data_IF_663073598664
#
_entry.id   IF_663073598664
#
_cell.length_a   1.000
_cell.length_b   1.000
_cell.length_c   1.000
_cell.angle_alpha   90.00
_cell.angle_beta   90.00
_cell.angle_gamma   90.00
#
_symmetry.space_group_name_H-M   'P 1'
#
loop_
_entity.id
_entity.type
_entity.pdbx_description
1 polymer ?
#
# COMPACT_ATOMS: atom_id res chain seq x y z
N UNK A 1 -48.10 21.58 -14.42
CA UNK A 1 -47.15 20.30 -14.77
C UNK A 1 -46.32 21.00 -14.09
N UNK A 2 -45.88 19.77 -12.84
CA UNK A 2 -44.56 19.55 -12.02
C UNK A 2 -43.83 18.57 -12.62
N UNK A 3 -42.71 18.84 -12.50
CA UNK A 3 -41.65 17.57 -13.44
C UNK A 3 -41.16 17.08 -11.82
N UNK A 4 -40.77 16.09 -12.04
CA UNK A 4 -40.41 14.98 -11.24
C UNK A 4 -38.76 14.61 -11.36
N UNK A 5 -38.07 15.48 -10.94
CA UNK A 5 -36.57 14.87 -11.18
C UNK A 5 -36.12 15.44 -9.78
N UNK A 6 -36.85 14.64 -8.87
CA UNK A 6 -36.07 14.57 -7.54
C UNK A 6 -35.82 12.95 -7.12
N UNK A 7 -34.53 12.64 -8.00
CA UNK A 7 -33.90 11.17 -7.65
C UNK A 7 -33.25 10.87 -6.59
N UNK A 8 -33.88 10.14 -5.25
CA UNK A 8 -33.04 10.44 -4.42
C UNK A 8 -31.82 10.17 -4.60
N UNK A 9 -30.88 10.77 -4.00
CA UNK A 9 -29.60 9.96 -3.43
C UNK A 9 -30.03 9.48 -2.72
N UNK A 10 -29.61 7.79 -3.30
CA UNK A 10 -29.52 6.70 -2.31
C UNK A 10 -28.42 6.71 -1.45
N UNK A 11 -28.70 6.82 -0.08
CA UNK A 11 -27.62 6.65 0.78
C UNK A 11 -27.16 5.00 0.65
N UNK A 12 -25.48 5.41 -0.14
CA UNK A 12 -24.62 4.33 -0.80
C UNK A 12 -24.31 3.10 0.26
N UNK A 13 -24.73 3.95 1.80
CA UNK A 13 -24.02 2.75 2.74
C UNK A 13 -24.74 1.91 3.04
N UNK A 14 -25.94 1.36 2.23
CA UNK A 14 -26.95 0.42 2.94
C UNK A 14 -26.69 -0.31 1.49
N UNK A 15 -26.00 -0.16 0.13
CA UNK A 15 -25.59 -0.65 -1.16
C UNK A 15 -25.16 -1.86 -1.11
N UNK A 16 -25.86 -3.19 -0.86
CA UNK A 16 -25.54 -4.58 -1.20
C UNK A 16 -24.53 -4.87 -2.00
N UNK A 17 -24.59 -4.26 -3.32
CA UNK A 17 -23.80 -4.61 -4.35
C UNK A 17 -22.53 -3.72 -3.95
N UNK A 18 -22.40 -2.68 -3.38
CA UNK A 18 -21.00 -2.00 -3.10
C UNK A 18 -19.97 -2.70 -2.08
N UNK A 19 -21.08 -3.63 -0.78
CA UNK A 19 -20.20 -4.05 -0.07
C UNK A 19 -20.21 -5.40 -0.53
N UNK A 20 -20.95 -6.22 -1.77
CA UNK A 20 -20.66 -7.48 -2.32
C UNK A 20 -19.10 -7.10 -2.59
N UNK A 21 -18.47 -5.90 -3.50
CA UNK A 21 -17.52 -5.55 -4.34
C UNK A 21 -16.31 -5.72 -3.34
N UNK A 22 -16.65 -4.19 -2.08
CA UNK A 22 -15.72 -4.48 -1.53
C UNK A 22 -15.44 -5.55 -0.79
N UNK A 23 -16.14 -7.12 -0.42
CA UNK A 23 -15.77 -8.48 0.27
C UNK A 23 -14.97 -8.87 -1.08
N UNK A 24 -15.35 -9.08 -1.99
CA UNK A 24 -14.65 -9.60 -3.35
C UNK A 24 -13.35 -9.17 -3.87
N UNK A 25 -13.24 -7.98 -3.47
CA UNK A 25 -11.95 -6.49 -4.05
C UNK A 25 -10.65 -7.45 -2.51
N UNK A 26 -11.70 -7.08 -1.29
CA UNK A 26 -10.60 -7.82 0.41
C UNK A 26 -10.39 -9.15 0.16
N UNK A 27 -11.10 -10.14 -0.28
CA UNK A 27 -10.82 -11.39 -0.50
C UNK A 27 -9.14 -11.64 -1.51
N UNK A 28 -9.91 -10.83 -2.23
CA UNK A 28 -8.27 -10.52 -3.32
C UNK A 28 -7.22 -9.65 -2.83
N UNK A 29 -7.41 -8.51 -1.74
CA UNK A 29 -5.74 -8.04 -1.13
C UNK A 29 -5.43 -9.01 -0.07
N UNK A 30 -6.44 -9.92 0.49
CA UNK A 30 -5.58 -10.87 1.70
C UNK A 30 -4.95 -11.59 0.48
N UNK A 31 -4.93 -12.48 -0.35
CA UNK A 31 -4.50 -13.25 -1.14
C UNK A 31 -2.78 -12.56 -2.10
N UNK A 32 -3.57 -11.38 -2.62
CA UNK A 32 -2.29 -10.67 -3.37
C UNK A 32 -1.51 -10.04 -2.31
N UNK A 33 -1.81 -9.73 -1.42
CA UNK A 33 -0.87 -9.21 -0.22
C UNK A 33 0.18 -10.00 -0.02
N UNK A 34 -0.45 -11.03 0.83
CA UNK A 34 0.14 -12.23 1.05
C UNK A 34 1.06 -13.43 0.49
N UNK A 35 0.93 -13.56 -0.97
CA UNK A 35 1.19 -14.22 -1.66
C UNK A 35 2.34 -13.69 -2.89
N UNK A 36 2.63 -12.54 -2.86
CA UNK A 36 3.14 -11.66 -4.13
C UNK A 36 3.92 -10.51 -3.27
N UNK A 37 3.38 -10.03 -2.04
CA UNK A 37 4.51 -9.24 -0.99
C UNK A 37 4.66 -9.38 0.43
N UNK A 38 4.43 -10.24 0.78
CA UNK A 38 4.77 -10.85 2.37
C UNK A 38 5.64 -12.40 2.16
N UNK A 39 5.12 -12.85 0.99
CA UNK A 39 6.00 -14.04 0.88
C UNK A 39 7.65 -14.56 0.98
N UNK A 40 8.20 -13.29 0.20
CA UNK A 40 9.30 -13.38 0.66
C UNK A 40 9.95 -13.29 2.47
N UNK A 41 9.47 -12.95 2.67
CA UNK A 41 10.02 -12.54 4.18
C UNK A 41 9.81 -14.37 5.03
N UNK A 42 9.00 -15.07 4.38
CA UNK A 42 8.80 -16.82 5.11
C UNK A 42 9.67 -17.43 4.29
N UNK A 43 9.41 -17.61 2.86
CA UNK A 43 10.02 -18.29 1.80
C UNK A 43 11.78 -17.92 1.21
N UNK A 44 11.58 -16.72 1.65
CA UNK A 44 13.10 -16.32 1.00
C UNK A 44 14.44 -16.86 1.53
N UNK A 45 14.44 -17.09 2.38
CA UNK A 45 15.37 -18.29 3.11
C UNK A 45 15.26 -19.47 3.03
N UNK A 46 14.49 -20.06 2.50
CA UNK A 46 14.04 -21.54 1.58
C UNK A 46 14.96 -21.71 0.44
N UNK A 47 14.12 -20.62 -0.91
CA UNK A 47 14.68 -20.23 -2.03
C UNK A 47 15.99 -19.79 -1.76
N UNK A 48 16.51 -19.22 -1.47
CA UNK A 48 18.13 -18.89 -1.23
C UNK A 48 18.83 -19.96 -1.65
N UNK A 49 18.30 -20.81 0.22
CA UNK A 49 19.49 -21.95 0.18
C UNK A 49 19.73 -23.19 -0.56
N UNK A 50 18.39 -23.48 -1.08
CA UNK A 50 18.16 -24.50 -2.23
C UNK A 50 18.57 -24.50 -3.80
N UNK A 51 18.77 -22.58 -3.86
CA UNK A 51 19.20 -22.72 -5.14
C UNK A 51 20.78 -21.47 -5.01
N UNK A 52 21.11 -21.42 -4.01
CA UNK A 52 22.55 -21.46 -3.69
C UNK A 52 22.65 -19.76 -4.01
N UNK A 53 21.67 -19.02 -4.05
CA UNK A 53 21.97 -17.71 -4.43
C UNK A 53 21.97 -16.73 -2.96
N UNK A 54 22.78 -16.17 -3.00
CA UNK A 54 22.73 -14.12 -2.09
C UNK A 54 21.82 -14.04 -2.04
N UNK A 55 21.74 -13.23 -0.21
CA UNK A 55 20.72 -12.31 0.06
C UNK A 55 20.56 -11.09 -1.05
N UNK A 56 21.41 -10.96 -1.31
CA UNK A 56 21.43 -9.80 -2.08
C UNK A 56 21.05 -9.58 -3.79
N UNK A 57 21.02 -10.78 -3.69
CA UNK A 57 20.41 -11.31 -5.21
C UNK A 57 18.76 -11.80 -4.92
N UNK A 58 18.42 -11.73 -4.02
CA UNK A 58 17.21 -12.36 -3.48
C UNK A 58 16.26 -11.52 -3.34
N UNK A 59 16.87 -10.71 -2.40
CA UNK A 59 15.91 -9.33 -1.98
C UNK A 59 16.35 -8.17 -2.89
N UNK A 60 17.68 -8.22 -3.78
CA UNK A 60 17.58 -7.50 -5.37
C UNK A 60 16.90 -7.12 -6.16
N UNK A 61 15.88 -9.03 -6.38
CA UNK A 61 15.30 -9.83 -7.47
C UNK A 61 13.65 -8.65 -6.94
N UNK A 62 13.32 -9.26 -5.76
CA UNK A 62 12.46 -8.32 -5.14
C UNK A 62 12.12 -6.92 -5.14
N UNK A 63 13.12 -6.29 -5.01
CA UNK A 63 13.34 -5.16 -5.17
C UNK A 63 12.94 -4.44 -6.32
N UNK A 64 13.70 -5.05 -7.05
CA UNK A 64 13.68 -4.94 -8.91
C UNK A 64 12.39 -5.12 -9.23
N UNK A 65 11.20 -5.83 -8.69
CA UNK A 65 9.73 -6.72 -8.94
C UNK A 65 9.69 -5.24 -8.16
N UNK A 66 9.86 -4.39 -6.86
CA UNK A 66 8.93 -3.13 -6.74
C UNK A 66 8.84 -2.31 -7.62
N UNK A 67 10.49 -1.97 -7.94
CA UNK A 67 10.50 -0.75 -8.95
C UNK A 67 10.21 -0.56 -10.04
N UNK A 68 9.79 -1.90 -11.02
CA UNK A 68 8.73 -2.21 -12.17
C UNK A 68 7.61 -2.12 -11.89
N UNK A 69 6.75 -2.34 -10.46
CA UNK A 69 5.67 -1.87 -9.96
C UNK A 69 5.21 -0.77 -10.19
N UNK A 70 6.26 0.16 -9.93
CA UNK A 70 5.95 1.82 -9.75
C UNK A 70 5.92 2.31 -11.35
N UNK A 71 7.06 1.49 -11.94
CA UNK A 71 6.86 1.95 -13.57
C UNK A 71 5.88 2.04 -14.25
N UNK A 72 5.39 0.74 -13.86
CA UNK A 72 3.88 0.32 -14.74
C UNK A 72 2.92 1.02 -14.20
N UNK A 73 2.57 1.13 -12.90
CA UNK A 73 1.26 1.78 -11.96
C UNK A 73 0.57 2.68 -12.99
N UNK A 74 1.50 4.18 -13.69
CA UNK A 74 1.26 4.85 -14.57
C UNK A 74 0.14 4.31 -15.59
N UNK A 75 0.65 3.46 -16.25
CA UNK A 75 -0.45 2.42 -17.08
C UNK A 75 -1.62 1.98 -16.74
N UNK A 76 -1.63 1.07 -15.24
CA UNK A 76 -2.11 0.18 -15.09
C UNK A 76 -3.42 1.07 -14.49
N UNK A 77 -3.66 2.36 -14.09
CA UNK A 77 -4.05 3.57 -13.46
C UNK A 77 -5.13 4.34 -14.73
N UNK A 78 -4.46 4.15 -15.83
CA UNK A 78 -4.94 4.87 -17.18
C UNK A 78 -5.69 3.85 -17.56
N UNK A 79 -5.47 2.41 -18.00
CA UNK A 79 -6.50 1.88 -17.84
C UNK A 79 -7.50 1.34 -17.71
N UNK A 80 -7.33 1.40 -15.84
CA UNK A 80 -8.64 1.49 -15.17
C UNK A 80 -9.49 2.35 -15.60
N UNK A 81 -9.16 3.72 -15.91
CA UNK A 81 -10.25 5.09 -16.23
C UNK A 81 -10.64 4.65 -17.68
N UNK A 82 -10.01 4.07 -18.37
CA UNK A 82 -10.51 3.80 -19.86
C UNK A 82 -11.62 2.46 -19.95
N UNK A 83 -11.36 1.65 -19.03
CA UNK A 83 -11.73 0.43 -19.40
C UNK A 83 -12.59 -0.34 -18.17
N UNK A 84 -12.01 0.40 -17.18
CA UNK A 84 -12.92 -0.06 -15.81
C UNK A 84 -12.18 -1.27 -14.95
N UNK A 85 -12.03 -1.52 -13.33
CA UNK A 85 -11.20 -1.88 -12.70
C UNK A 85 -11.10 -3.75 -13.06
N UNK A 86 -12.25 -3.82 -13.37
CA UNK A 86 -12.32 -5.53 -13.75
C UNK A 86 -11.68 -6.11 -14.72
N UNK A 87 -11.37 -5.31 -15.38
CA UNK A 87 -10.22 -6.40 -16.56
C UNK A 87 -8.62 -6.03 -15.80
N UNK A 88 -8.58 -4.75 -15.57
CA UNK A 88 -6.88 -4.50 -15.13
C UNK A 88 -7.02 -5.84 -13.44
N UNK A 89 -7.89 -6.28 -13.01
CA UNK A 89 -7.54 -6.58 -11.21
C UNK A 89 -8.01 -8.18 -11.99
N UNK A 90 -8.35 -8.63 -13.13
CA UNK A 90 -8.62 -9.84 -13.56
C UNK A 90 -7.08 -10.18 -14.06
N UNK A 91 -6.46 -9.41 -14.80
CA UNK A 91 -4.88 -9.64 -15.28
C UNK A 91 -3.75 -9.54 -14.44
N UNK A 92 -4.40 -8.36 -13.37
CA UNK A 92 -3.31 -8.59 -11.95
C UNK A 92 -2.94 -10.06 -11.43
N UNK A 93 -5.00 -10.78 -11.33
CA UNK A 93 -4.64 -12.21 -10.75
C UNK A 93 -3.65 -13.30 -11.94
N UNK A 94 -3.93 -13.58 -13.34
CA UNK A 94 -3.72 -13.81 -14.01
C UNK A 94 -2.16 -13.87 -13.99
N UNK A 95 -1.29 -12.66 -13.95
CA UNK A 95 0.08 -12.41 -13.67
C UNK A 95 0.60 -13.01 -12.37
N UNK A 96 -0.27 -12.52 -11.41
CA UNK A 96 0.22 -13.25 -10.05
C UNK A 96 0.10 -14.73 -9.97
N UNK A 97 -0.89 -15.42 -10.71
CA UNK A 97 -0.76 -16.79 -10.76
C UNK A 97 0.31 -16.91 -11.84
N UNK A 98 0.70 -16.16 -13.30
CA UNK A 98 2.25 -16.89 -13.66
C UNK A 98 3.65 -16.01 -13.25
N UNK A 99 3.50 -15.35 -12.09
CA UNK A 99 4.24 -14.92 -11.10
C UNK A 99 4.86 -15.94 -10.38
N UNK A 100 4.15 -16.89 -9.60
CA UNK A 100 4.08 -17.60 -8.59
C UNK A 100 4.46 -18.67 -9.25
N UNK A 101 4.06 -19.46 -10.57
CA UNK A 101 4.26 -20.61 -11.34
C UNK A 101 5.48 -20.17 -11.76
N UNK A 102 5.87 -19.17 -12.54
CA UNK A 102 7.62 -19.07 -12.53
C UNK A 102 8.55 -19.19 -11.13
N UNK A 103 7.95 -18.64 -10.03
CA UNK A 103 8.69 -19.01 -8.93
C UNK A 103 8.64 -20.36 -8.55
N UNK A 104 7.62 -20.85 -8.58
CA UNK A 104 7.36 -22.57 -8.14
C UNK A 104 8.57 -23.44 -8.72
N UNK A 105 8.72 -22.81 -10.33
CA UNK A 105 9.44 -23.50 -10.78
C UNK A 105 11.12 -22.86 -11.24
N UNK A 106 11.52 -22.41 -10.29
CA UNK A 106 12.97 -21.49 -10.35
C UNK A 106 13.91 -22.64 -9.59
N UNK A 107 14.99 -22.43 -10.84
CA UNK A 107 16.12 -23.18 -11.23
C UNK A 107 16.88 -22.59 -10.89
N UNK A 108 17.25 -21.39 -11.06
CA UNK A 108 18.45 -20.52 -10.85
C UNK A 108 17.89 -18.53 -10.80
N UNK A 109 18.76 -18.55 -10.89
CA UNK A 109 19.01 -16.29 -10.65
C UNK A 109 17.95 -16.04 -11.67
N UNK A 110 18.05 -16.54 -13.16
CA UNK A 110 17.37 -16.07 -14.13
C UNK A 110 15.99 -16.12 -13.61
N UNK A 111 15.51 -17.25 -13.62
CA UNK A 111 14.13 -17.48 -13.37
C UNK A 111 13.75 -16.95 -12.22
N UNK A 112 14.27 -16.58 -11.13
CA UNK A 112 14.12 -15.86 -9.93
C UNK A 112 13.53 -14.81 -10.30
N UNK A 113 14.99 -13.82 -10.91
CA UNK A 113 14.43 -12.87 -11.40
C UNK A 113 13.05 -12.08 -12.07
N UNK A 114 12.87 -13.13 -13.26
CA UNK A 114 11.93 -12.93 -14.06
C UNK A 114 10.46 -13.32 -13.43
N UNK A 115 10.83 -14.18 -11.95
CA UNK A 115 9.63 -14.08 -10.99
C UNK A 115 9.01 -13.64 -10.59
N UNK A 116 9.89 -12.48 -9.84
CA UNK A 116 9.91 -11.20 -9.22
C UNK A 116 9.64 -10.15 -9.99
N UNK A 117 9.94 -10.09 -10.99
CA UNK A 117 9.74 -8.63 -12.10
C UNK A 117 8.16 -9.19 -12.24
N UNK A 118 7.88 -10.12 -13.03
CA UNK A 118 6.21 -11.15 -12.93
C UNK A 118 5.06 -10.30 -11.79
N UNK A 119 5.93 -10.39 -10.36
CA UNK A 119 5.13 -10.30 -9.26
C UNK A 119 4.95 -8.81 -9.39
N UNK A 120 5.95 -8.15 -9.60
CA UNK A 120 5.44 -6.71 -9.13
C UNK A 120 5.24 -5.78 -10.51
N UNK A 121 4.44 -6.44 -11.89
CA UNK A 121 3.78 -5.74 -12.65
C UNK A 121 2.40 -6.71 -12.14
N UNK A 122 1.97 -8.22 -11.68
CA UNK A 122 0.96 -8.13 -10.89
C UNK A 122 0.26 -7.28 -9.76
N UNK A 123 1.53 -7.37 -8.86
CA UNK A 123 1.53 -6.11 -7.89
C UNK A 123 0.54 -5.21 -8.40
N UNK A 124 1.32 -4.27 -9.04
CA UNK A 124 0.50 -3.05 -9.81
C UNK A 124 -0.50 -3.06 -10.31
N UNK A 125 -0.84 -4.49 -10.51
CA UNK A 125 -2.32 -4.67 -11.12
C UNK A 125 -3.68 -4.96 -10.16
N UNK A 126 -3.00 -5.60 -8.92
CA UNK A 126 -3.68 -6.23 -7.93
C UNK A 126 -3.89 -5.34 -6.51
N UNK A 127 -2.99 -4.75 -6.29
CA UNK A 127 -2.62 -4.41 -4.74
C UNK A 127 -3.91 -3.06 -4.37
N UNK A 128 -3.36 -2.25 -3.68
CA UNK A 128 -4.58 -1.35 -3.11
C UNK A 128 -5.01 -0.36 -4.20
N UNK A 129 -3.96 0.32 -5.33
CA UNK A 129 -3.91 1.30 -5.73
C UNK A 129 -4.68 0.95 -6.95
N UNK A 130 -5.12 -0.04 -7.87
CA UNK A 130 -6.34 -0.67 -8.41
C UNK A 130 -7.47 -0.50 -7.96
N UNK A 131 -7.38 -1.16 -6.87
CA UNK A 131 -8.52 -1.78 -5.99
C UNK A 131 -9.05 -0.52 -5.62
N UNK A 132 -8.59 0.53 -4.85
CA UNK A 132 -9.14 1.98 -4.89
C UNK A 132 -9.41 2.43 -5.84
N UNK A 133 -8.88 2.67 -6.81
CA UNK A 133 -9.32 3.43 -8.09
C UNK A 133 -10.53 2.83 -8.47
N UNK A 134 -10.76 1.24 -8.55
CA UNK A 134 -12.35 0.63 -8.65
C UNK A 134 -13.38 0.83 -8.12
N UNK A 135 -12.84 1.23 -6.69
CA UNK A 135 -13.95 1.56 -5.93
C UNK A 135 -14.44 2.48 -5.92
N UNK A 136 -13.50 3.76 -6.03
CA UNK A 136 -13.73 5.16 -6.62
C UNK A 136 -14.60 5.14 -8.10
N UNK A 137 -14.94 4.59 -8.51
CA UNK A 137 -15.84 4.42 -9.61
C UNK A 137 -17.08 4.06 -9.54
N UNK A 138 -17.58 2.99 -8.22
CA UNK A 138 -18.49 2.47 -8.17
C UNK A 138 -19.28 3.12 -6.86
N UNK A 139 -18.29 3.69 -6.08
CA UNK A 139 -18.73 3.48 -4.66
C UNK A 139 -19.50 5.64 -4.35
N UNK A 140 -19.30 6.33 -5.18
CA UNK A 140 -19.84 7.77 -5.04
C UNK A 140 -19.97 8.00 -3.47
N UNK A 141 -20.52 9.01 -2.86
CA UNK A 141 -20.67 8.96 -1.36
C UNK A 141 -19.75 8.41 -0.47
N UNK A 142 -20.20 7.35 -0.85
CA UNK A 142 -19.49 5.92 0.60
C UNK A 142 -18.05 5.60 -0.34
N UNK A 143 -17.42 6.30 -0.75
CA UNK A 143 -16.10 5.91 -1.32
C UNK A 143 -14.97 5.55 -0.29
N UNK A 144 -15.35 6.68 0.66
CA UNK A 144 -14.29 6.62 2.04
C UNK A 144 -14.44 5.36 2.81
N UNK A 145 -15.80 5.01 3.33
CA UNK A 145 -16.10 3.87 3.88
C UNK A 145 -15.60 2.88 2.96
N UNK A 146 -15.89 2.52 1.97
CA UNK A 146 -15.30 1.49 0.73
C UNK A 146 -13.97 1.48 1.29
N UNK A 147 -13.38 1.93 1.22
CA UNK A 147 -11.49 1.83 1.06
C UNK A 147 -11.19 1.84 2.50
N UNK A 148 -12.20 2.31 3.64
CA UNK A 148 -11.09 1.67 4.91
C UNK A 148 -11.93 0.57 5.30
N UNK A 149 -12.65 -0.23 4.71
CA UNK A 149 -13.06 -1.71 4.94
C UNK A 149 -12.55 -2.51 3.84
N UNK A 150 -11.97 -1.87 2.93
CA UNK A 150 -10.97 -2.61 1.61
C UNK A 150 -10.10 -2.90 2.75
N UNK A 151 -9.27 -1.79 3.34
CA UNK A 151 -8.13 -1.98 4.20
C UNK A 151 -7.71 -2.23 4.72
N UNK A 152 -8.71 -2.74 5.82
CA UNK A 152 -9.27 -3.39 6.95
C UNK A 152 -8.99 -5.36 6.35
N UNK A 153 -9.69 -5.68 5.43
CA UNK A 153 -9.54 -6.71 4.92
C UNK A 153 -7.94 -7.33 5.16
N UNK A 154 -7.41 -6.18 3.97
CA UNK A 154 -5.77 -6.53 3.36
C UNK A 154 -4.49 -5.94 4.81
N UNK A 155 -5.09 -5.59 6.00
CA UNK A 155 -4.65 -5.48 6.40
C UNK A 155 -4.28 -7.13 7.41
N UNK A 156 -5.45 -7.95 7.46
CA UNK A 156 -5.19 -9.42 7.73
C UNK A 156 -4.16 -10.32 6.45
N UNK A 157 -3.68 -9.66 5.92
CA UNK A 157 -2.94 -10.18 4.81
C UNK A 157 -1.98 -11.18 5.68
N UNK A 158 -0.87 -10.53 6.44
CA UNK A 158 -0.13 -10.85 7.20
C UNK A 158 -0.33 -11.80 8.42
N UNK A 159 -1.25 -11.51 8.69
CA UNK A 159 -1.78 -12.20 9.55
C UNK A 159 -2.50 -13.62 9.29
N UNK A 160 -2.90 -14.05 8.39
CA UNK A 160 -3.28 -15.15 7.64
C UNK A 160 -1.99 -15.74 6.78
N UNK A 161 -1.23 -15.47 6.14
CA UNK A 161 -0.52 -16.02 4.71
C UNK A 161 0.81 -16.06 5.85
N UNK A 162 1.46 -15.32 7.14
CA UNK A 162 2.55 -15.73 7.36
C UNK A 162 2.46 -17.10 8.23
N UNK A 163 1.43 -16.97 9.38
CA UNK A 163 1.54 -18.73 9.20
C UNK A 163 0.71 -19.60 8.33
N UNK A 164 -0.46 -19.35 7.43
CA UNK A 164 -0.16 -20.56 6.13
C UNK A 164 1.11 -20.63 5.54
N UNK A 165 1.88 -19.97 5.20
CA UNK A 165 2.80 -19.63 4.27
C UNK A 165 4.26 -20.41 5.18
N UNK A 166 4.20 -20.72 6.40
CA UNK A 166 5.26 -21.32 7.23
C UNK A 166 4.85 -22.98 7.16
N UNK A 167 3.48 -22.85 7.20
CA UNK A 167 3.04 -24.33 8.13
C UNK A 167 3.33 -24.71 6.31
N UNK A 168 3.10 -24.23 5.32
CA UNK A 168 3.02 -24.85 4.01
C UNK A 168 4.70 -25.07 3.45
N UNK A 169 5.35 -24.41 3.80
CA UNK A 169 7.13 -24.85 3.66
C UNK A 169 7.35 -25.92 4.65
N UNK A 170 6.86 -25.82 5.48
CA UNK A 170 6.88 -26.99 6.45
C UNK A 170 7.08 -28.32 5.85
N UNK A 171 5.49 -28.09 5.47
CA UNK A 171 4.91 -29.85 5.09
C UNK A 171 5.26 -30.10 3.49
N UNK A 172 5.20 -29.16 2.85
CA UNK A 172 5.48 -29.32 1.10
C UNK A 172 6.40 -28.73 0.52
N UNK A 173 7.68 -28.03 0.79
CA UNK A 173 8.53 -26.79 0.87
C UNK A 173 8.01 -25.84 -0.34
N UNK A 174 9.20 -24.89 -0.76
CA UNK A 174 8.57 -23.46 -0.71
C UNK A 174 8.06 -24.10 -2.62
N UNK A 175 8.79 -24.67 -3.42
CA UNK A 175 8.04 -24.82 -5.05
C UNK A 175 6.67 -25.05 -5.00
N UNK A 176 6.28 -25.96 -4.18
CA UNK A 176 4.61 -26.26 -3.91
C UNK A 176 4.02 -25.28 -3.57
N UNK A 177 4.31 -24.56 -2.18
CA UNK A 177 3.91 -23.24 -1.72
C UNK A 177 3.57 -22.31 -2.62
N UNK A 178 4.59 -22.05 -3.60
CA UNK A 178 4.09 -21.01 -4.58
C UNK A 178 3.73 -21.59 -6.10
N UNK A 179 2.98 -23.10 -6.18
CA UNK A 179 2.34 -23.75 -7.14
C UNK A 179 0.64 -23.85 -6.20
N UNK A 180 0.83 -23.72 -4.70
CA UNK A 180 -0.31 -23.28 -4.36
C UNK A 180 -1.21 -21.84 -4.30
N UNK A 181 -0.34 -21.35 -4.47
CA UNK A 181 -0.36 -19.80 -4.79
C UNK A 181 -0.69 -19.36 -5.71
N UNK A 182 -0.32 -20.12 -6.90
CA UNK A 182 -0.88 -19.92 -8.23
C UNK A 182 -2.17 -20.83 -8.53
N UNK A 183 -2.65 -21.68 -7.96
CA UNK A 183 -3.73 -22.36 -7.77
C UNK A 183 -4.99 -21.17 -6.98
N UNK A 184 -4.39 -20.19 -6.09
CA UNK A 184 -5.32 -19.39 -5.28
C UNK A 184 -5.60 -17.87 -6.46
N UNK A 185 -4.46 -17.63 -7.07
CA UNK A 185 -4.90 -16.46 -8.14
C UNK A 185 -5.25 -17.04 -9.46
N UNK A 186 -5.40 -18.39 -10.24
CA UNK A 186 -6.10 -18.76 -10.52
C UNK A 186 -7.71 -18.92 -10.40
N UNK A 187 -7.97 -20.02 -8.96
CA UNK A 187 -9.16 -20.76 -8.96
C UNK A 187 -9.86 -19.59 -7.97
N UNK A 188 -9.45 -18.73 -7.28
CA UNK A 188 -10.48 -17.81 -6.74
C UNK A 188 -10.16 -16.06 -6.94
N UNK A 189 -9.31 -15.87 -7.04
CA UNK A 189 -8.86 -14.41 -7.36
C UNK A 189 -9.30 -14.18 -8.49
N UNK A 190 -8.84 -14.33 -9.89
CA UNK A 190 -9.13 -14.84 -11.27
C UNK A 190 -11.01 -14.84 -11.39
N UNK A 191 -11.64 -15.30 -11.16
CA UNK A 191 -12.97 -15.61 -10.79
C UNK A 191 -13.66 -14.52 -10.47
N UNK A 192 -12.91 -14.47 -8.83
CA UNK A 192 -13.69 -13.13 -8.10
C UNK A 192 -13.88 -11.78 -8.86
N UNK A 193 -12.50 -11.19 -9.58
CA UNK A 193 -12.60 -10.71 -10.25
C UNK A 193 -13.57 -10.53 -11.73
N UNK A 194 -13.32 -11.75 -12.19
CA UNK A 194 -14.08 -11.58 -13.72
C UNK A 194 -15.50 -11.69 -13.44
N UNK A 195 -15.68 -12.24 -12.24
CA UNK A 195 -17.34 -12.42 -12.30
C UNK A 195 -18.19 -11.20 -11.26
N UNK A 196 -17.57 -10.95 -10.34
CA UNK A 196 -17.93 -10.27 -9.18
C UNK A 196 -17.63 -8.88 -8.97
N UNK A 197 -16.69 -8.80 -10.16
CA UNK A 197 -16.53 -7.02 -9.65
C UNK A 197 -17.26 -6.46 -11.03
N UNK A 198 -17.87 -5.65 -10.55
CA UNK A 198 -18.94 -4.55 -12.00
C UNK A 198 -17.99 -4.42 -12.85
N UNK A 199 -18.72 -4.56 -14.22
CA UNK A 199 -18.47 -4.41 -15.84
C UNK A 199 -18.99 -2.90 -15.68
N UNK A 200 -17.85 -1.57 -15.62
CA UNK A 200 -18.17 -0.21 -16.35
C UNK A 200 -18.55 -0.36 -17.56
N UNK A 201 -19.44 0.33 -17.61
CA UNK A 201 -19.95 0.61 -19.43
C UNK A 201 -19.23 1.93 -19.85
N UNK A 202 -18.22 1.93 -20.43
CA UNK A 202 -17.83 3.15 -20.91
C UNK A 202 -18.20 4.21 -21.50
N UNK A 203 -19.52 3.94 -21.79
CA UNK A 203 -20.68 5.47 -22.00
C UNK A 203 -20.36 6.28 -20.81
N UNK A 204 -20.52 6.04 -19.34
CA UNK A 204 -19.84 6.76 -18.57
C UNK A 204 -18.74 7.33 -18.64
N UNK A 205 -17.31 6.75 -19.09
CA UNK A 205 -16.25 7.11 -18.78
C UNK A 205 -16.13 8.33 -20.24
N UNK A 206 -16.91 8.25 -21.00
CA UNK A 206 -16.62 9.07 -23.00
C UNK A 206 -16.91 10.28 -21.98
N UNK A 207 -17.67 11.10 -21.34
CA UNK A 207 -17.95 12.20 -21.03
C UNK A 207 -16.91 13.57 -20.76
N UNK A 208 -15.89 13.42 -21.83
CA UNK A 208 -14.83 14.46 -21.99
C UNK A 208 -13.89 13.67 -20.89
N UNK A 209 -13.03 13.02 -21.70
CA UNK A 209 -11.57 13.11 -21.45
C UNK A 209 -10.64 14.29 -22.40
N UNK A 210 -10.83 15.20 -22.05
CA UNK A 210 -9.56 16.36 -22.53
C UNK A 210 -8.58 15.47 -22.84
N UNK A 211 -7.96 15.05 -23.65
CA UNK A 211 -6.22 14.62 -24.68
C UNK A 211 -5.90 15.77 -23.92
N UNK A 212 -5.59 16.63 -22.95
CA UNK A 212 -4.16 17.28 -21.98
C UNK A 212 -4.41 16.76 -20.76
N UNK A 213 -2.66 16.91 -20.37
CA UNK A 213 -2.12 16.97 -18.95
C UNK A 213 -3.31 17.43 -18.34
N UNK A 214 -4.08 16.69 -17.64
CA UNK A 214 -5.55 17.43 -16.63
C UNK A 214 -4.54 17.96 -15.03
N UNK A 215 -2.96 17.31 -14.92
CA UNK A 215 -2.43 17.52 -14.11
C UNK A 215 -1.92 19.10 -14.07
N UNK A 216 -1.86 19.25 -15.34
CA UNK A 216 -1.08 21.03 -15.81
C UNK A 216 -2.31 22.33 -16.01
N UNK A 217 -3.08 22.00 -15.09
CA UNK A 217 -3.59 23.67 -15.30
C UNK A 217 -3.12 24.11 -13.74
N UNK A 218 -2.52 25.76 -13.74
CA UNK A 218 -1.72 26.62 -12.97
C UNK A 218 -2.41 26.15 -11.35
N UNK A 219 -1.12 25.79 -10.30
CA UNK A 219 -1.95 25.11 -9.29
C UNK A 219 -1.71 23.75 -8.96
N UNK A 220 -2.15 22.64 -9.66
CA UNK A 220 -2.15 21.42 -9.47
C UNK A 220 -1.32 20.92 -9.63
N UNK A 221 0.14 21.44 -9.97
CA UNK A 221 0.80 20.69 -10.25
C UNK A 221 2.20 20.76 -8.82
N UNK A 222 1.88 21.80 -8.31
CA UNK A 222 2.65 21.75 -6.85
C UNK A 222 1.95 21.25 -5.62
N UNK A 223 0.68 21.14 -6.00
CA UNK A 223 -0.46 20.11 -4.84
C UNK A 223 0.11 18.61 -5.47
N UNK A 224 0.15 18.16 -7.10
CA UNK A 224 0.64 16.88 -6.53
C UNK A 224 1.91 16.72 -6.55
N UNK A 225 2.85 17.21 -6.39
CA UNK A 225 4.51 17.59 -6.37
C UNK A 225 4.72 17.07 -4.74
N UNK A 226 4.00 17.88 -3.79
CA UNK A 226 4.10 17.86 -2.59
C UNK A 226 3.05 16.69 -2.31
N UNK A 227 2.08 16.20 -2.73
CA UNK A 227 1.77 15.04 -1.92
C UNK A 227 2.35 13.98 -2.56
N UNK A 228 3.04 13.74 -3.68
CA UNK A 228 3.57 12.69 -4.00
C UNK A 228 4.98 12.48 -3.37
N UNK A 229 5.59 13.72 -2.65
CA UNK A 229 6.79 13.62 -1.63
C UNK A 229 6.05 13.00 -0.67
N UNK A 230 5.22 13.51 0.33
CA UNK A 230 4.68 13.34 1.13
C UNK A 230 4.57 11.82 1.81
N UNK A 231 3.55 11.20 0.34
CA UNK A 231 3.10 10.05 0.51
C UNK A 231 4.48 8.92 -0.14
N UNK A 232 5.37 9.54 -0.49
CA UNK A 232 6.81 8.53 -0.97
C UNK A 232 7.69 8.05 0.20
N UNK A 233 7.67 9.54 0.72
CA UNK A 233 8.09 9.54 2.41
C UNK A 233 7.91 8.42 3.13
N UNK A 234 6.52 8.64 3.56
CA UNK A 234 5.29 7.56 3.95
C UNK A 234 5.57 6.13 3.74
N UNK A 235 5.81 5.67 3.09
CA UNK A 235 5.87 5.12 1.87
C UNK A 235 7.37 3.97 2.29
N UNK A 236 8.39 4.94 2.13
CA UNK A 236 9.68 4.94 2.57
C UNK A 236 10.20 4.41 4.05
N UNK A 237 9.18 5.38 4.70
CA UNK A 237 9.49 4.69 6.10
C UNK A 237 8.76 3.91 6.54
N UNK A 238 7.39 3.49 5.79
CA UNK A 238 6.87 1.98 6.24
C UNK A 238 7.51 0.91 5.85
N UNK A 239 8.39 0.79 5.52
CA UNK A 239 9.69 -0.20 4.62
C UNK A 239 10.34 -0.08 5.70
N UNK A 240 11.13 1.05 5.57
CA UNK A 240 12.38 1.30 6.42
C UNK A 240 12.16 0.81 7.89
N UNK A 241 11.06 1.21 8.49
CA UNK A 241 10.74 0.57 9.64
C UNK A 241 10.64 -0.92 9.71
N UNK A 242 9.63 -1.84 8.79
CA UNK A 242 8.89 -2.90 8.85
C UNK A 242 10.13 -4.19 8.74
N UNK A 243 11.56 -3.38 7.86
CA UNK A 243 12.76 -3.72 7.67
C UNK A 243 13.80 -3.96 8.56
N UNK A 244 13.75 -3.24 9.43
CA UNK A 244 14.83 -2.93 10.06
C UNK A 244 14.10 -2.83 11.80
N UNK A 245 12.63 -2.72 11.84
CA UNK A 245 12.41 -2.64 13.85
C UNK A 245 12.92 -3.33 14.44
N UNK A 246 13.44 -4.09 14.70
CA UNK A 246 14.04 -5.26 15.98
C UNK A 246 15.16 -4.04 15.79
N UNK A 247 16.18 -4.60 14.92
CA UNK A 247 17.59 -4.46 14.73
C UNK A 247 17.43 -2.75 15.64
N UNK A 248 16.56 -1.79 14.97
CA UNK A 248 16.40 -0.61 15.35
C UNK A 248 16.40 -0.42 16.83
N UNK A 249 15.38 -1.42 17.41
CA UNK A 249 15.04 -1.26 19.13
C UNK A 249 15.97 -1.75 19.85
N UNK A 250 16.66 -3.19 19.41
CA UNK A 250 17.79 -3.60 20.10
C UNK A 250 18.60 -2.20 20.13
N UNK A 251 19.44 -1.74 18.78
CA UNK A 251 20.19 -0.81 19.19
C UNK A 251 19.83 0.56 20.09
N UNK A 252 19.01 0.70 20.74
CA UNK A 252 18.50 1.49 21.48
C UNK A 252 18.92 0.85 23.07
N UNK A 253 18.95 -0.04 23.05
CA UNK A 253 19.63 -0.78 24.42
C UNK A 253 18.26 -1.99 24.75
N UNK A 254 17.40 -2.11 24.37
CA UNK A 254 16.36 -3.13 24.42
C UNK A 254 17.00 -4.72 24.54
N UNK A 255 16.75 -5.38 24.85
CA UNK A 255 16.69 -6.68 25.04
C UNK A 255 16.17 -7.10 23.91
N UNK A 256 16.71 -8.35 23.01
CA UNK A 256 16.48 -8.84 21.81
C UNK A 256 14.72 -9.25 22.06
N UNK A 257 14.65 -9.70 22.97
CA UNK A 257 13.16 -10.13 23.54
C UNK A 257 12.14 -9.35 23.59
N UNK A 258 12.75 -7.88 24.40
CA UNK A 258 11.78 -7.08 24.25
C UNK A 258 11.42 -6.12 22.93
N UNK A 259 12.49 -6.54 22.15
CA UNK A 259 12.37 -5.49 20.66
C UNK A 259 11.14 -6.24 19.94
N UNK A 260 11.42 -7.69 20.19
CA UNK A 260 10.58 -8.41 18.95
C UNK A 260 8.77 -8.53 19.79
N UNK A 261 8.78 -8.17 20.95
CA UNK A 261 7.51 -7.79 21.82
C UNK A 261 7.10 -6.63 21.60
N UNK A 262 7.79 -5.51 21.46
CA UNK A 262 7.34 -4.72 21.11
C UNK A 262 6.97 -3.94 19.43
N UNK A 263 8.17 -4.63 18.89
CA UNK A 263 7.82 -4.27 17.00
C UNK A 263 6.81 -5.10 16.51
N UNK A 264 6.12 -6.26 17.57
CA UNK A 264 5.05 -7.09 17.12
C UNK A 264 3.81 -6.82 17.47
N UNK A 265 4.42 -5.71 18.29
CA UNK A 265 2.34 -4.81 18.46
C UNK A 265 1.89 -4.02 17.64
N UNK A 266 3.02 -3.52 16.50
CA UNK A 266 2.89 -2.25 15.10
C UNK A 266 1.84 -2.98 14.69
N UNK A 267 1.80 -4.46 14.31
CA UNK A 267 0.95 -4.61 13.62
C UNK A 267 -0.91 -5.11 14.01
N UNK A 268 -0.97 -5.25 15.13
CA UNK A 268 -1.89 -5.21 15.79
C UNK A 268 -2.90 -3.54 15.94
N UNK A 269 -2.05 -2.58 16.51
CA UNK A 269 -2.19 -1.40 15.91
C UNK A 269 -2.56 -0.76 15.01
N UNK A 270 -1.98 -0.80 13.97
CA UNK A 270 -2.07 -0.83 12.38
C UNK A 270 -3.47 -0.71 12.84
N UNK A 271 -4.03 -2.30 12.74
CA UNK A 271 -5.55 -2.70 12.71
C UNK A 271 -6.72 -1.96 13.24
N UNK A 272 -6.11 -1.55 14.95
CA UNK A 272 -6.82 -0.78 15.50
C UNK A 272 -7.07 0.69 15.08
N UNK A 273 -5.71 1.29 14.59
CA UNK A 273 -6.14 2.63 13.66
C UNK A 273 -6.76 2.57 12.62
N UNK A 274 -7.28 1.51 11.67
CA UNK A 274 -7.94 1.43 10.85
C UNK A 274 -9.42 1.08 11.04
N UNK A 275 -9.50 0.09 12.24
CA UNK A 275 -11.13 0.46 12.92
C UNK A 275 -11.23 1.46 13.51
N UNK A 276 -10.95 2.31 14.11
CA UNK A 276 -10.66 3.79 14.95
C UNK A 276 -10.90 4.55 13.70
N UNK A 277 -10.43 4.67 12.86
CA UNK A 277 -10.67 5.68 11.13
C UNK A 277 -12.07 5.03 10.62
N UNK A 278 -12.62 4.03 10.34
CA UNK A 278 -13.96 3.64 10.37
C UNK A 278 -15.13 3.91 11.23
N UNK A 279 -15.03 3.65 12.10
CA UNK A 279 -15.84 4.18 13.46
C UNK A 279 -16.03 5.86 13.83
N UNK A 280 -15.02 6.42 13.79
CA UNK A 280 -15.09 7.70 14.38
C UNK A 280 -14.84 9.23 12.94
N UNK A 281 -13.91 8.31 11.99
CA UNK A 281 -13.13 8.90 10.93
C UNK A 281 -14.32 10.02 9.89
N UNK A 282 -15.56 9.18 9.79
CA UNK A 282 -16.65 9.35 8.74
C UNK A 282 -16.94 10.61 8.89
N UNK A 283 -16.80 11.47 9.97
CA UNK A 283 -17.18 12.50 10.33
C UNK A 283 -15.77 14.10 10.09
N UNK A 284 -14.83 13.79 10.00
CA UNK A 284 -13.83 14.74 9.25
C UNK A 284 -13.40 14.27 8.47
N UNK A 285 -12.90 15.13 7.66
CA UNK A 285 -12.24 15.58 5.95
C UNK A 285 -11.19 14.64 6.05
N UNK A 286 -10.93 14.38 4.61
CA UNK A 286 -9.45 13.10 4.71
C UNK A 286 -8.41 13.70 4.96
N UNK A 287 -8.22 15.13 4.55
CA UNK A 287 -7.61 16.42 4.19
C UNK A 287 -7.08 16.22 6.23
N UNK A 288 -7.69 16.21 7.08
CA UNK A 288 -7.74 16.66 8.50
C UNK A 288 -7.37 15.09 9.08
N UNK A 289 -7.94 13.64 8.88
CA UNK A 289 -7.13 12.63 8.83
C UNK A 289 -5.68 12.46 8.38
N UNK A 290 -5.36 12.84 7.16
CA UNK A 290 -4.33 13.18 6.71
C UNK A 290 -3.02 13.70 7.59
N UNK A 291 -3.38 14.89 8.07
CA UNK A 291 -2.84 15.87 8.84
C UNK A 291 -2.62 15.03 10.00
N UNK A 292 -3.36 14.67 10.73
CA UNK A 292 -3.24 13.72 12.06
C UNK A 292 -2.44 12.40 11.91
N UNK A 293 -2.34 11.65 10.52
CA UNK A 293 -1.65 10.16 10.33
C UNK A 293 -0.23 11.10 10.15
N UNK A 294 0.29 12.11 9.49
CA UNK A 294 1.48 12.57 9.32
C UNK A 294 2.04 12.77 10.85
N UNK A 295 1.06 14.05 11.10
CA UNK A 295 1.69 14.03 12.52
C UNK A 295 1.88 13.03 13.68
N UNK A 296 1.11 11.89 13.50
CA UNK A 296 1.26 10.75 14.50
C UNK A 296 2.55 10.06 14.29
N UNK A 297 2.62 9.74 12.51
CA UNK A 297 4.29 10.01 12.33
C UNK A 297 5.72 9.99 12.91
N UNK A 298 5.17 11.46 12.53
CA UNK A 298 6.54 12.57 13.32
C UNK A 298 6.58 12.21 14.62
N UNK A 299 5.53 12.45 15.53
CA UNK A 299 5.72 12.00 17.23
C UNK A 299 5.93 10.70 17.41
N UNK A 300 5.82 9.76 16.59
CA UNK A 300 6.34 8.41 17.47
C UNK A 300 7.69 8.22 16.88
N UNK A 301 8.01 8.52 15.77
CA UNK A 301 9.87 8.63 15.28
C UNK A 301 10.00 9.59 16.52
N UNK A 302 9.60 10.90 17.24
CA UNK A 302 10.57 11.71 18.24
C UNK A 302 10.04 11.10 19.39
N UNK A 303 9.43 9.92 19.54
CA UNK A 303 9.45 9.36 20.44
C UNK A 303 10.17 7.97 20.46
N UNK A 304 10.61 7.61 19.21
CA UNK A 304 11.79 6.48 18.86
C UNK A 304 13.11 6.84 20.07
N UNK A 305 13.59 8.31 19.77
CA UNK A 305 14.51 8.74 19.60
C UNK A 305 15.11 8.82 21.01
N UNK A 306 13.81 9.22 22.08
CA UNK A 306 13.87 8.68 23.06
C UNK A 306 13.71 7.61 24.08
N UNK A 307 13.73 6.33 22.99
CA UNK A 307 13.27 4.78 23.42
C UNK A 307 14.69 4.49 24.41
N UNK A 308 15.95 4.59 24.25
CA UNK A 308 17.13 4.56 25.50
C UNK A 308 17.23 3.43 26.18
N UNK A 309 16.18 2.35 25.70
CA UNK A 309 16.37 0.99 26.73
C UNK A 309 14.93 1.05 27.25
N UNK A 310 14.43 2.28 27.46
CA UNK A 310 13.27 2.24 28.50
C UNK A 310 11.73 1.92 27.80
N UNK A 311 11.66 0.53 28.21
CA UNK A 311 10.78 0.30 27.28
C UNK A 311 9.09 0.54 27.29
N UNK A 312 8.88 1.23 28.41
CA UNK A 312 7.40 1.68 27.91
C UNK A 312 7.67 2.83 27.04
N UNK A 313 8.80 3.82 26.75
CA UNK A 313 8.86 4.58 25.66
C UNK A 313 8.89 4.03 24.25
N UNK A 314 9.59 2.97 24.25
CA UNK A 314 9.56 2.01 22.92
C UNK A 314 7.69 1.01 22.81
N UNK A 315 6.99 0.86 23.78
CA UNK A 315 5.80 0.84 23.24
C UNK A 315 4.99 1.44 23.16
N UNK A 316 5.07 2.81 23.80
CA UNK A 316 4.35 4.04 23.04
C UNK A 316 4.51 4.33 21.61
N UNK A 317 6.01 4.33 21.27
CA UNK A 317 6.50 4.28 19.94
C UNK A 317 5.36 3.58 19.02
N UNK A 318 5.89 2.24 19.26
CA UNK A 318 5.46 1.20 18.46
C UNK A 318 3.51 1.30 18.64
N UNK A 319 2.84 1.44 19.51
CA UNK A 319 1.58 2.13 19.67
C UNK A 319 1.30 3.31 18.55
N UNK A 320 1.45 4.41 18.98
CA UNK A 320 1.62 5.06 17.98
C UNK A 320 2.38 5.39 16.59
N UNK A 321 3.25 4.31 16.48
CA UNK A 321 3.55 4.33 14.81
C UNK A 321 2.45 3.50 14.10
N UNK A 322 2.44 2.37 14.80
CA UNK A 322 1.33 1.20 13.91
C UNK A 322 0.28 2.44 13.69
N UNK A 323 -0.43 2.59 14.57
CA UNK A 323 -1.86 3.59 14.33
C UNK A 323 -1.81 4.86 13.22
N UNK A 324 -0.45 5.21 12.72
CA UNK A 324 -0.43 6.23 11.91
C UNK A 324 -0.24 5.24 10.71
N UNK A 325 0.99 4.14 10.53
CA UNK A 325 0.81 3.91 9.73
C UNK A 325 -0.16 3.32 9.28
N UNK A 326 -1.21 2.22 9.87
CA UNK A 326 -2.52 1.61 9.37
C UNK A 326 -3.56 2.97 8.97
N UNK A 327 -3.91 4.30 9.60
CA UNK A 327 -4.14 5.41 8.97
C UNK A 327 -3.74 5.69 7.90
N UNK A 328 -2.95 5.44 7.33
CA UNK A 328 -1.90 6.12 6.28
C UNK A 328 -2.63 5.54 4.84
N UNK A 329 -2.85 4.21 5.25
CA UNK A 329 -2.82 3.74 4.32
C UNK A 329 -4.54 4.25 3.88
N UNK A 330 -5.38 4.50 4.98
CA UNK A 330 -6.50 5.03 4.32
C UNK A 330 -6.56 6.21 3.69
N UNK A 331 -5.93 7.14 4.25
CA UNK A 331 -4.54 9.15 3.44
C UNK A 331 -4.66 8.54 2.52
N UNK A 332 -4.34 7.76 1.77
CA UNK A 332 -3.08 6.71 0.25
C UNK A 332 -4.84 7.26 -0.79
N UNK A 333 -5.90 6.27 -0.02
CA UNK A 333 -6.73 6.16 -1.18
C UNK A 333 -7.80 7.40 -1.05
N UNK A 334 -7.69 8.65 0.17
CA UNK A 334 -8.98 9.49 0.17
C UNK A 334 -8.17 10.33 0.16
N UNK A 335 -7.00 11.03 0.63
CA UNK A 335 -6.49 12.48 0.04
C UNK A 335 -6.62 12.38 -1.20
N UNK A 336 -6.13 12.03 -1.90
CA UNK A 336 -6.27 12.50 -3.56
C UNK A 336 -7.46 12.50 -4.27
N UNK A 337 -8.48 11.61 -4.26
CA UNK A 337 -9.88 12.06 -4.74
C UNK A 337 -10.57 13.12 -3.73
N UNK A 338 -10.04 13.86 -2.27
CA UNK A 338 -10.41 15.09 -2.21
C UNK A 338 -9.80 16.00 -2.92
N UNK A 339 -8.68 16.22 -3.53
CA UNK A 339 -7.69 16.83 -3.43
C UNK A 339 -8.01 17.10 -4.87
N UNK A 340 -7.94 16.48 -5.97
CA UNK A 340 -8.43 15.84 -7.24
C UNK A 340 -9.45 15.95 -7.75
N UNK A 341 -10.17 15.23 -7.25
CA UNK A 341 -11.68 14.97 -7.64
C UNK A 341 -11.76 13.93 -8.26
N UNK A 342 -12.92 13.34 -8.82
CA UNK A 342 -13.06 12.04 -9.56
C UNK A 342 -12.66 11.92 -10.50
N UNK A 343 -12.36 12.55 -11.38
CA UNK A 343 -11.92 12.42 -13.11
C UNK A 343 -10.53 12.28 -13.21
N UNK A 344 -10.18 10.82 -13.91
CA UNK A 344 -9.14 10.48 -14.33
C UNK A 344 -8.52 9.95 -12.80
N UNK A 345 -9.16 9.45 -11.96
CA UNK A 345 -9.06 9.19 -10.61
C UNK A 345 -7.75 7.69 -10.46
N UNK A 346 -7.81 6.79 -11.56
CA UNK A 346 -7.00 5.71 -11.22
C UNK A 346 -5.75 6.36 -12.04
N UNK A 347 -5.74 7.19 -13.05
CA UNK A 347 -4.67 7.52 -13.78
C UNK A 347 -3.73 8.69 -12.67
N UNK A 348 -4.16 9.27 -11.85
CA UNK A 348 -3.72 10.17 -10.69
C UNK A 348 -3.28 8.97 -9.65
N UNK A 349 -3.78 8.28 -8.98
CA UNK A 349 -3.43 7.06 -8.15
C UNK A 349 -1.77 6.07 -8.85
N UNK A 350 -2.07 5.77 -10.25
CA UNK A 350 -0.99 5.06 -10.72
C UNK A 350 0.71 6.19 -10.95
N UNK A 351 -0.13 7.69 -11.39
CA UNK A 351 1.16 8.74 -11.02
C UNK A 351 1.74 8.81 -9.60
N UNK A 352 1.07 8.87 -8.70
CA UNK A 352 1.46 8.85 -7.15
C UNK A 352 1.50 7.76 -6.96
N UNK A 353 1.45 6.66 -7.12
CA UNK A 353 2.02 5.24 -6.61
C UNK A 353 3.88 4.95 -7.35
N UNK A 354 4.01 5.51 -8.58
CA UNK A 354 5.14 5.76 -8.92
C UNK A 354 6.28 6.00 -8.32
N UNK A 355 6.58 7.38 -7.82
CA UNK A 355 7.54 7.57 -6.90
C UNK A 355 7.64 7.30 -5.21
N UNK A 356 6.44 6.69 -4.95
CA UNK A 356 6.11 5.93 -3.67
C UNK A 356 6.80 4.78 -4.11
N UNK A 357 6.53 3.50 -4.86
CA UNK A 357 7.17 2.28 -5.23
C UNK A 357 8.66 2.41 -4.94
N UNK A 358 9.21 3.69 -5.71
CA UNK A 358 10.70 3.72 -6.58
C UNK A 358 10.95 3.76 -4.63
N UNK A 359 10.73 4.94 -3.97
CA UNK A 359 11.23 4.96 -2.69
C UNK A 359 11.17 4.18 -2.02
N UNK A 360 10.06 3.54 -1.81
CA UNK A 360 10.00 2.11 -0.62
C UNK A 360 10.29 1.03 -1.24
N UNK A 361 11.24 1.28 -2.29
CA UNK A 361 12.20 -0.70 -2.46
C UNK A 361 13.72 -0.12 -2.32
N UNK A 362 13.64 1.34 -2.35
CA UNK A 362 15.48 1.89 -2.06
C UNK A 362 15.59 1.93 -0.26
N UNK A 363 14.16 2.26 0.43
CA UNK A 363 14.29 2.40 1.86
C UNK A 363 15.13 0.65 2.57
N UNK A 364 15.10 -0.38 2.47
CA UNK A 364 16.16 -0.99 2.66
C UNK A 364 17.36 -0.93 2.84
N UNK A 365 17.70 -0.67 1.98
CA UNK A 365 19.12 -0.06 1.17
C UNK A 365 20.00 1.23 1.70
N UNK A 366 18.97 2.21 1.74
CA UNK A 366 19.20 3.39 2.57
C UNK A 366 19.65 3.19 3.82
N UNK A 367 19.10 2.41 4.24
CA UNK A 367 19.37 2.13 6.03
C UNK A 367 20.52 1.35 6.02
N UNK A 368 20.32 0.22 5.16
CA UNK A 368 21.81 -0.38 5.67
C UNK A 368 23.53 0.43 5.00
N UNK A 369 23.16 1.41 4.32
CA UNK A 369 24.38 2.35 3.82
C UNK A 369 23.79 3.73 4.66
N UNK A 370 22.98 3.90 5.44
CA UNK A 370 23.09 4.73 6.66
C UNK A 370 24.13 3.76 8.53
N UNK A 371 23.50 2.64 8.15
CA UNK A 371 24.29 1.84 9.16
C UNK A 371 25.85 1.68 8.70
N UNK A 372 26.44 2.19 7.92
CA UNK A 372 28.00 2.13 7.52
C UNK A 372 28.67 2.96 7.75
N UNK A 373 27.68 4.68 7.97
CA UNK A 373 28.21 5.46 8.62
C UNK A 373 28.03 5.77 9.88
N UNK A 374 26.88 5.41 10.57
CA UNK A 374 26.32 4.89 11.85
C UNK A 374 26.24 3.63 12.39
N UNK A 375 27.40 2.79 12.87
CA UNK A 375 27.43 1.60 12.98
C UNK A 375 26.84 1.64 13.91
N UNK A 376 26.98 2.50 15.25
CA UNK A 376 25.93 2.45 16.33
C UNK A 376 24.39 2.51 16.43
N UNK A 377 24.13 3.10 15.61
CA UNK A 377 22.67 3.63 15.17
C UNK A 377 22.46 4.70 15.74
N UNK A 378 23.32 5.66 16.23
CA UNK A 378 22.66 6.84 17.40
C UNK A 378 22.15 7.95 16.22
N UNK A 379 22.57 8.27 15.10
CA UNK A 379 22.15 9.15 14.49
C UNK A 379 20.74 8.83 13.79
N UNK A 380 21.15 7.52 13.68
CA UNK A 380 19.84 6.72 12.34
C UNK A 380 17.88 7.14 12.98
N UNK A 381 18.03 7.19 14.40
CA UNK A 381 16.44 7.72 15.08
C UNK A 381 16.19 8.86 14.62
N UNK A 382 17.57 9.99 14.35
CA UNK A 382 16.71 11.31 13.95
C UNK A 382 16.72 11.86 12.50
N UNK A 383 17.47 11.05 11.86
CA UNK A 383 17.50 10.67 10.32
C UNK A 383 16.01 10.46 9.83
N UNK A 384 15.71 9.41 10.71
CA UNK A 384 14.50 8.85 10.37
C UNK A 384 13.02 9.83 11.43
N UNK A 385 13.03 10.88 11.90
CA UNK A 385 12.18 11.89 12.45
C UNK A 385 12.57 13.04 11.50
N UNK A 386 13.60 12.94 11.04
CA UNK A 386 13.48 14.65 9.89
C UNK A 386 13.05 13.52 8.28
N UNK A 387 13.21 12.58 8.08
CA UNK A 387 11.95 12.01 7.33
C UNK A 387 10.77 12.46 7.30
N UNK A 388 10.41 11.60 8.69
CA UNK A 388 8.83 12.06 9.10
C UNK A 388 8.41 13.08 9.16
N UNK A 389 9.20 14.38 9.75
CA UNK A 389 8.78 15.79 9.47
C UNK A 389 8.55 16.53 8.17
N UNK A 390 9.50 15.77 7.34
CA UNK A 390 9.45 16.24 5.66
C UNK A 390 8.54 15.68 5.06
N UNK A 391 7.86 14.94 5.60
CA UNK A 391 6.99 13.93 5.23
C UNK A 391 5.58 15.13 5.57
N UNK A 392 5.70 15.56 6.73
CA UNK A 392 4.57 16.17 7.38
C UNK A 392 4.09 17.64 6.74
N UNK A 393 5.64 18.48 6.66
CA UNK A 393 5.52 19.39 6.12
C UNK A 393 5.30 19.74 4.41
N UNK A 394 5.67 18.42 3.14
CA UNK A 394 5.48 18.23 2.15
C UNK A 394 4.45 18.65 2.53
N UNK A 395 3.31 17.09 2.81
CA UNK A 395 1.81 17.14 3.07
C UNK A 395 1.00 18.40 3.31
N UNK A 396 1.54 19.76 4.89
CA UNK A 396 0.77 20.47 4.71
C UNK A 396 0.89 21.72 3.75
N UNK A 397 2.39 21.57 2.89
CA UNK A 397 2.33 22.51 1.55
C UNK A 397 1.73 22.45 0.58
N UNK A 398 1.13 20.34 0.28
CA UNK A 398 0.19 20.69 -0.86
C UNK A 398 -1.29 21.29 -0.21
N UNK A 399 -1.82 20.68 1.28
CA UNK A 399 -3.13 21.43 1.60
C UNK A 399 -3.20 23.34 1.47
N UNK A 400 -1.78 24.06 1.26
CA UNK A 400 -1.26 25.03 1.59
C UNK A 400 -1.55 25.68 -0.38
N UNK A 401 -1.02 24.79 -1.04
CA UNK A 401 -1.44 25.09 -2.19
C UNK A 401 -2.73 24.77 -2.89
N UNK A 402 -3.62 24.08 -2.45
CA UNK A 402 -4.89 23.32 -2.68
C UNK A 402 -5.74 24.60 -2.43
N UNK A 403 -5.18 25.19 -1.47
CA UNK A 403 -6.00 26.49 -0.67
C UNK A 403 -5.98 27.76 -1.46
N UNK A 404 -4.78 28.00 -1.69
CA UNK A 404 -4.50 29.12 -2.62
C UNK A 404 -5.10 28.86 -4.14
N UNK A 405 -5.13 27.91 -4.30
CA UNK A 405 -6.26 27.93 -5.79
C UNK A 405 -7.66 27.47 -6.30
N UNK A 406 -7.78 27.53 -4.90
CA UNK A 406 -9.44 27.88 -4.45
C UNK A 406 -9.81 29.38 -4.27
N UNK A 407 -8.62 30.34 -4.06
CA UNK A 407 -9.36 31.61 -3.63
C UNK A 407 -8.69 32.61 -5.03
N UNK A 408 -8.12 31.93 -5.96
CA UNK A 408 -7.60 32.59 -6.96
C UNK A 408 -8.70 32.50 -8.28
N UNK A 409 -10.05 31.72 -7.73
CA UNK A 409 -11.38 31.05 -8.99
C UNK A 409 -12.50 32.29 -7.96
#
# INVERSE_FOLDING_TARGET
>A
MTSPVAGAMRDGSRDPHLWRTVSVLGVGQIISWGTLFYTIAVLGGAMRRDLGLSDVFLFGSFTAGLFLSGLVSPLVGREIDARGGRRVLAAGSALGAMATAVLATAQGPLTMLVGWLLAGVAMSASLYDPAFATLHQISGTSYRRAVTALTLFGGFASTVFWPLSQFLLDEIGWRWTFAVYTGLHLLVCLPLHLLLVPRMHAARAIAEVPHGNAAARDGNGAVFAWLATALSLAAFMGTAIAAHVIDLLTATGLSARDAVLVGSLIGPMQVAGRVMEFAFGRHMRALAVGTLAFSLMAAALALFTQVRGIWIVALAFAMVYGWSNGVMTIVRGTVPAELFGQRGYGALLGRLARPQFILKSSAPVALTLLYTIDPARTLTPYVLLLVAVAALVAYRLAIAAAGKGRKSR
#
